data_IF_037334084775
#
_entry.id   IF_037334084775
#
_cell.length_a   1.000
_cell.length_b   1.000
_cell.length_c   1.000
_cell.angle_alpha   90.00
_cell.angle_beta   90.00
_cell.angle_gamma   90.00
#
_symmetry.space_group_name_H-M   'P 1'
#
loop_
_entity.id
_entity.type
_entity.pdbx_description
1 polymer ?
#
# COMPACT_ATOMS: atom_id res chain seq x y z
N UNK A 1 -6.23 65.87 31.99
CA UNK A 1 -5.86 64.12 32.75
C UNK A 1 -5.90 63.47 32.17
N UNK A 2 -4.67 62.75 31.70
CA UNK A 2 -3.63 61.45 31.25
C UNK A 2 -4.00 60.80 32.12
N UNK A 3 -4.10 59.27 32.20
CA UNK A 3 -3.46 58.28 33.16
C UNK A 3 -2.50 57.24 32.49
N UNK A 4 -1.84 57.59 33.10
CA UNK A 4 -0.64 56.03 32.96
C UNK A 4 -0.44 55.37 33.04
N UNK A 5 -0.19 54.01 32.32
CA UNK A 5 0.32 52.71 32.93
C UNK A 5 1.44 52.27 31.35
N UNK A 6 2.67 52.53 31.65
CA UNK A 6 3.47 51.55 32.37
C UNK A 6 3.92 50.56 31.72
N UNK A 7 4.91 49.98 30.10
CA UNK A 7 5.11 48.94 29.59
C UNK A 7 6.29 48.76 30.06
N UNK A 8 5.83 47.53 30.85
CA UNK A 8 6.51 46.01 31.48
C UNK A 8 7.53 45.39 30.59
N UNK A 9 8.87 45.20 30.62
CA UNK A 9 10.06 45.25 29.42
C UNK A 9 10.15 43.81 30.32
N UNK A 10 9.75 42.55 29.73
CA UNK A 10 10.13 41.26 30.33
C UNK A 10 11.55 41.07 29.50
N UNK A 11 12.68 40.59 29.99
CA UNK A 11 13.78 40.19 29.76
C UNK A 11 13.68 38.75 29.99
N UNK A 12 13.93 38.53 28.49
CA UNK A 12 14.15 36.66 27.86
C UNK A 12 15.48 36.38 28.40
N UNK A 13 15.81 36.50 29.34
CA UNK A 13 16.85 35.35 30.17
C UNK A 13 17.21 33.48 28.83
N UNK A 14 17.56 33.43 28.15
CA UNK A 14 18.30 32.97 26.94
C UNK A 14 19.26 31.98 27.95
N UNK A 15 18.74 30.39 28.40
CA UNK A 15 19.40 29.18 28.96
C UNK A 15 20.26 28.89 27.38
N UNK A 16 21.52 29.35 27.37
CA UNK A 16 22.77 29.03 26.77
C UNK A 16 22.74 27.42 26.79
N UNK A 17 22.28 26.54 25.94
CA UNK A 17 22.67 25.00 25.82
C UNK A 17 24.20 24.54 25.50
N UNK A 18 25.01 24.02 26.20
CA UNK A 18 25.82 23.64 25.67
C UNK A 18 26.25 22.89 24.36
N UNK A 19 27.28 23.34 23.54
CA UNK A 19 27.56 22.48 22.34
C UNK A 19 28.00 21.16 22.54
N UNK A 20 27.21 20.28 22.03
CA UNK A 20 27.37 19.03 21.38
C UNK A 20 28.46 18.38 21.26
N UNK A 21 29.12 17.76 21.93
CA UNK A 21 30.67 17.27 21.67
C UNK A 21 30.33 16.11 20.14
N UNK A 22 31.12 15.95 19.42
CA UNK A 22 30.81 15.36 18.12
C UNK A 22 31.29 13.59 18.42
N UNK A 23 30.31 13.38 18.46
CA UNK A 23 30.23 11.97 18.66
C UNK A 23 32.02 11.17 17.91
N UNK A 24 32.40 10.26 18.57
CA UNK A 24 33.64 9.72 18.46
C UNK A 24 33.84 8.79 17.35
N UNK A 25 34.06 8.37 16.00
CA UNK A 25 34.23 8.26 14.91
C UNK A 25 34.83 6.61 15.40
N UNK A 26 33.24 6.11 15.51
CA UNK A 26 33.54 4.25 15.28
C UNK A 26 33.77 4.21 13.83
N UNK A 27 34.26 2.68 13.74
CA UNK A 27 35.12 2.37 11.99
C UNK A 27 34.09 1.95 11.35
N UNK A 28 34.09 2.82 10.32
CA UNK A 28 33.14 2.22 9.37
C UNK A 28 33.79 0.87 8.89
N UNK A 29 33.18 -0.04 9.15
CA UNK A 29 32.96 -1.11 8.20
C UNK A 29 32.23 -0.67 7.17
N UNK A 30 32.63 -0.55 6.02
CA UNK A 30 32.20 -0.21 4.26
C UNK A 30 31.77 -1.53 4.41
N UNK A 31 30.78 -2.46 4.53
CA UNK A 31 29.96 -2.76 4.18
C UNK A 31 29.43 -2.47 2.42
N UNK A 32 30.24 -2.80 1.52
CA UNK A 32 29.58 -2.64 0.56
C UNK A 32 28.58 -3.02 -0.02
N UNK A 33 27.52 -2.44 0.19
CA UNK A 33 26.10 -2.78 -0.17
C UNK A 33 26.14 -3.23 -1.27
N UNK A 34 25.57 -4.04 -1.87
CA UNK A 34 25.55 -5.02 -2.93
C UNK A 34 24.54 -3.89 -3.67
N UNK A 35 24.77 -3.41 -5.14
CA UNK A 35 23.68 -3.15 -5.98
C UNK A 35 22.45 -3.21 -5.51
N UNK A 36 21.49 -2.83 -5.62
CA UNK A 36 20.12 -3.48 -5.87
C UNK A 36 19.81 -4.18 -7.15
N UNK A 37 19.20 -4.94 -7.47
CA UNK A 37 18.74 -5.84 -8.56
C UNK A 37 17.55 -4.84 -8.87
N UNK A 38 16.53 -4.22 -8.27
CA UNK A 38 15.05 -4.29 -8.71
C UNK A 38 14.29 -4.67 -8.08
N UNK A 39 14.37 -5.96 -7.90
CA UNK A 39 13.54 -6.96 -7.67
C UNK A 39 13.29 -7.30 -6.16
N UNK A 40 13.93 -6.32 -4.94
CA UNK A 40 13.98 -6.44 -3.89
C UNK A 40 12.79 -5.59 -3.02
N UNK A 41 11.99 -5.95 -1.91
CA UNK A 41 11.03 -5.32 -1.18
C UNK A 41 11.88 -4.96 0.16
N UNK A 42 11.78 -3.99 0.91
CA UNK A 42 12.29 -3.60 2.36
C UNK A 42 11.37 -3.91 3.38
N UNK A 43 12.14 -4.55 4.28
CA UNK A 43 11.27 -4.78 5.53
C UNK A 43 12.63 -4.58 6.59
N UNK A 44 12.28 -3.83 7.38
CA UNK A 44 13.47 -3.01 8.80
C UNK A 44 14.84 -2.84 8.21
N UNK A 45 14.82 -2.36 7.03
CA UNK A 45 15.67 -2.49 6.51
C UNK A 45 16.75 -2.88 5.37
N UNK A 46 15.98 -4.68 5.36
CA UNK A 46 16.39 -5.38 4.95
C UNK A 46 16.12 -5.97 3.44
N UNK A 47 16.52 -6.32 2.71
CA UNK A 47 16.28 -6.59 1.42
C UNK A 47 15.75 -7.60 0.90
N UNK A 48 14.80 -8.32 0.60
CA UNK A 48 13.95 -9.22 0.22
C UNK A 48 13.69 -9.36 -1.01
N UNK A 49 13.99 -10.35 -2.11
CA UNK A 49 14.29 -10.83 -3.95
C UNK A 49 12.57 -10.98 -3.79
N UNK A 50 11.86 -10.36 -4.36
CA UNK A 50 10.37 -11.26 -4.96
C UNK A 50 10.57 -11.68 -6.42
N UNK A 51 11.28 -11.77 -7.14
CA UNK A 51 11.74 -12.17 -8.47
C UNK A 51 10.48 -10.80 -9.47
N UNK A 52 10.00 -9.74 -8.99
CA UNK A 52 9.45 -8.63 -9.69
C UNK A 52 9.68 -7.23 -9.67
N UNK A 53 9.73 -6.56 -10.87
CA UNK A 53 10.24 -5.14 -10.75
C UNK A 53 9.64 -4.17 -9.07
N UNK A 54 10.36 -3.77 -8.86
CA UNK A 54 10.40 -3.35 -7.36
C UNK A 54 10.80 -2.08 -7.09
N UNK A 55 10.49 -0.71 -7.39
CA UNK A 55 10.72 0.93 -7.09
C UNK A 55 10.66 0.87 -5.55
N UNK A 56 11.46 1.32 -4.55
CA UNK A 56 11.36 1.61 -3.65
C UNK A 56 11.91 2.95 -3.34
N UNK A 57 11.19 3.33 -1.89
CA UNK A 57 10.65 4.99 -1.82
C UNK A 57 12.02 5.88 -2.12
N UNK A 58 13.05 5.52 -1.60
CA UNK A 58 14.06 5.86 -1.82
C UNK A 58 15.44 5.84 -3.32
N UNK A 59 14.69 5.15 -4.07
CA UNK A 59 15.29 4.88 -5.70
C UNK A 59 14.88 6.46 -6.10
N UNK A 60 15.56 6.25 -6.92
CA UNK A 60 15.16 7.30 -8.12
C UNK A 60 13.49 6.89 -8.87
N UNK A 61 12.93 8.00 -9.06
CA UNK A 61 11.72 7.53 -9.51
C UNK A 61 10.63 7.19 -8.22
N UNK A 62 11.22 6.87 -7.26
CA UNK A 62 10.22 6.14 -6.31
C UNK A 62 9.37 7.31 -5.74
N UNK A 63 8.51 6.19 -4.87
CA UNK A 63 7.04 7.18 -4.29
C UNK A 63 7.10 7.22 -2.84
N UNK A 64 7.63 8.48 -2.02
CA UNK A 64 7.85 8.27 -0.43
C UNK A 64 6.20 9.09 0.63
N UNK A 65 6.26 7.74 1.30
CA UNK A 65 5.11 8.09 2.23
C UNK A 65 5.96 9.00 3.41
N UNK A 66 7.09 8.86 3.74
CA UNK A 66 7.73 9.50 4.66
C UNK A 66 7.84 10.98 4.83
N UNK A 67 7.19 11.68 3.34
CA UNK A 67 6.67 13.02 2.66
C UNK A 67 5.79 14.07 4.17
N UNK A 68 6.09 14.67 4.88
CA UNK A 68 5.03 15.60 5.66
C UNK A 68 4.39 16.20 4.57
N UNK A 69 4.96 17.01 3.71
CA UNK A 69 4.57 17.76 2.89
C UNK A 69 4.00 17.11 1.44
N UNK A 70 2.95 17.47 0.63
CA UNK A 70 2.39 17.23 -0.65
C UNK A 70 3.95 16.84 -1.64
N UNK A 71 3.86 15.87 -1.92
CA UNK A 71 4.77 14.95 -2.68
C UNK A 71 4.76 15.72 -4.50
N UNK A 72 3.52 16.18 -4.88
CA UNK A 72 3.81 16.37 -6.48
C UNK A 72 3.46 17.71 -6.34
N UNK A 73 3.23 18.60 -4.91
CA UNK A 73 2.88 19.89 -5.63
C UNK A 73 2.52 20.87 -4.45
N UNK A 74 2.85 22.26 -4.07
CA UNK A 74 2.72 23.26 -2.81
C UNK A 74 1.35 23.04 -2.61
N UNK A 75 0.30 22.84 -2.68
CA UNK A 75 -1.39 22.42 -2.81
C UNK A 75 -1.64 21.35 -2.33
N UNK A 76 -2.25 21.20 -1.17
CA UNK A 76 -2.26 19.70 -0.47
C UNK A 76 -2.19 19.93 1.30
N UNK A 77 -2.33 18.82 2.04
CA UNK A 77 -2.90 18.74 3.33
C UNK A 77 -1.16 18.08 3.37
N UNK A 78 -0.67 19.15 4.60
CA UNK A 78 0.55 18.51 5.64
C UNK A 78 0.45 17.81 6.63
N UNK A 79 0.97 16.69 6.94
CA UNK A 79 0.87 15.99 8.81
C UNK A 79 2.08 14.36 8.35
N UNK A 80 1.81 14.19 9.37
CA UNK A 80 2.40 12.24 8.92
C UNK A 80 0.98 11.61 8.25
N UNK A 81 1.73 10.50 7.88
CA UNK A 81 0.97 9.97 6.60
C UNK A 81 0.58 8.41 6.79
N UNK A 82 1.06 8.04 8.32
CA UNK A 82 1.46 6.54 8.76
C UNK A 82 1.70 6.55 10.18
N UNK A 83 1.40 5.81 11.05
CA UNK A 83 1.81 5.46 12.34
C UNK A 83 3.22 4.69 12.21
N UNK A 84 4.69 5.66 12.69
CA UNK A 84 5.26 4.95 13.07
C UNK A 84 5.61 3.75 13.72
N UNK A 85 6.26 2.19 13.40
CA UNK A 85 6.07 0.86 14.03
C UNK A 85 4.87 0.16 13.90
N UNK A 86 4.94 -0.31 14.73
CA UNK A 86 3.86 -1.81 14.67
C UNK A 86 3.32 -1.17 16.03
N UNK A 87 2.16 -1.14 16.42
CA UNK A 87 1.70 -0.68 17.81
C UNK A 87 1.63 -2.49 18.58
N UNK A 88 1.96 -2.41 19.84
CA UNK A 88 1.96 -3.22 20.76
C UNK A 88 0.39 -3.47 21.28
N UNK A 89 0.04 -4.69 21.04
CA UNK A 89 -1.46 -4.95 21.87
C UNK A 89 -1.33 -5.56 22.98
N UNK A 90 0.15 -5.41 23.83
CA UNK A 90 0.09 -5.36 25.40
C UNK A 90 0.93 -4.71 25.87
N UNK A 91 0.38 -3.69 25.71
CA UNK A 91 1.98 -2.12 26.32
C UNK A 91 2.37 -2.29 27.70
N UNK A 92 3.30 -2.52 28.15
CA UNK A 92 4.03 -2.73 28.97
C UNK A 92 3.19 -1.94 29.98
N UNK A 93 2.66 -1.74 31.19
CA UNK A 93 2.23 -1.31 31.98
C UNK A 93 3.09 -0.19 32.56
N UNK A 94 3.32 0.72 32.33
CA UNK A 94 4.27 1.61 33.25
C UNK A 94 5.85 1.58 33.04
N UNK A 95 6.49 1.91 32.14
CA UNK A 95 7.95 1.63 31.79
C UNK A 95 8.19 2.39 30.36
N UNK A 96 8.75 3.55 30.75
CA UNK A 96 9.56 3.87 29.23
C UNK A 96 10.57 3.44 29.07
N UNK A 97 10.60 2.28 28.75
CA UNK A 97 11.50 1.33 27.80
C UNK A 97 11.89 2.65 26.43
N UNK A 98 12.62 2.83 26.06
CA UNK A 98 12.84 3.71 24.72
C UNK A 98 12.56 2.53 23.77
N UNK A 99 12.33 2.89 22.74
CA UNK A 99 11.86 2.30 21.88
C UNK A 99 12.67 1.15 21.31
N UNK A 100 12.94 0.10 21.49
CA UNK A 100 13.92 -0.98 21.15
C UNK A 100 14.08 -0.33 19.40
N UNK A 101 14.64 -0.62 18.66
CA UNK A 101 14.41 -0.04 17.41
C UNK A 101 13.63 -1.53 16.60
N UNK A 102 12.61 -1.77 16.35
CA UNK A 102 11.77 -2.17 15.52
C UNK A 102 12.61 -3.59 14.89
N UNK A 103 12.54 -4.56 14.92
CA UNK A 103 12.94 -5.77 14.22
C UNK A 103 11.97 -6.78 13.69
N UNK A 104 12.92 -6.96 12.19
CA UNK A 104 12.09 -7.54 11.44
C UNK A 104 11.30 -9.16 12.15
N UNK A 105 12.06 -9.40 13.54
CA UNK A 105 11.14 -10.40 14.26
C UNK A 105 9.95 -9.67 15.12
N UNK A 106 10.00 -8.81 15.40
CA UNK A 106 8.65 -8.17 15.65
C UNK A 106 7.59 -7.78 14.49
N UNK A 107 8.53 -7.20 13.31
CA UNK A 107 7.12 -7.24 12.09
C UNK A 107 6.31 -8.29 11.95
N UNK A 108 7.53 -9.96 11.86
CA UNK A 108 7.07 -10.79 11.81
C UNK A 108 5.94 -11.42 13.04
N UNK A 109 5.84 -11.45 14.00
CA UNK A 109 5.37 -11.53 15.14
C UNK A 109 3.84 -10.95 15.15
N UNK A 110 3.82 -9.56 14.29
CA UNK A 110 2.81 -8.52 14.43
C UNK A 110 1.99 -9.03 13.08
N UNK A 111 2.62 -8.89 11.95
CA UNK A 111 1.79 -8.73 10.96
C UNK A 111 1.18 -9.81 9.85
N UNK A 112 0.20 -10.16 10.23
CA UNK A 112 -0.28 -11.48 9.51
C UNK A 112 -1.94 -11.56 8.82
N UNK A 113 -1.94 -9.58 8.07
CA UNK A 113 -2.73 -9.65 7.12
C UNK A 113 -2.25 -9.29 5.75
N UNK A 114 -2.71 -9.22 4.73
CA UNK A 114 -2.33 -8.13 3.81
C UNK A 114 -3.48 -8.36 2.89
N UNK A 115 -3.83 -6.99 2.98
CA UNK A 115 -5.08 -6.12 2.13
C UNK A 115 -4.59 -5.91 0.92
N UNK A 116 -5.53 -6.10 -0.23
CA UNK A 116 -6.36 -5.67 -1.41
C UNK A 116 -7.10 -4.85 -1.97
N UNK A 117 -6.21 -3.61 -2.51
CA UNK A 117 -7.25 -2.63 -2.51
C UNK A 117 -6.81 -2.04 -4.19
N UNK A 118 -8.24 -1.43 -4.67
CA UNK A 118 -7.91 -1.02 -6.13
C UNK A 118 -8.02 0.05 -6.06
N UNK A 119 -7.60 1.43 -6.39
CA UNK A 119 -7.08 2.67 -6.59
C UNK A 119 -8.29 3.44 -7.28
N UNK A 120 -8.75 3.59 -7.71
CA UNK A 120 -10.01 3.76 -8.80
C UNK A 120 -9.28 5.31 -9.31
N UNK A 121 -7.86 5.08 -9.51
CA UNK A 121 -7.09 6.36 -10.41
C UNK A 121 -6.21 5.79 -11.60
N UNK A 122 -6.06 4.56 -12.08
CA UNK A 122 -5.58 3.87 -13.15
C UNK A 122 -4.28 3.85 -13.49
N UNK A 123 -3.77 4.65 -12.44
CA UNK A 123 -2.18 4.94 -12.27
C UNK A 123 -1.54 5.15 -10.89
N UNK A 124 -0.65 4.43 -10.46
CA UNK A 124 0.18 4.42 -9.41
C UNK A 124 0.79 5.87 -8.82
N UNK A 125 0.59 6.52 -9.65
CA UNK A 125 1.21 7.56 -9.74
C UNK A 125 -0.05 8.90 -9.31
N UNK A 126 -1.02 8.66 -9.90
CA UNK A 126 -2.27 9.33 -9.71
C UNK A 126 -2.71 9.14 -7.74
N UNK A 127 -3.05 7.40 -7.92
CA UNK A 127 -3.26 7.04 -6.31
C UNK A 127 -2.11 7.47 -5.37
N UNK A 128 -0.71 7.49 -5.56
CA UNK A 128 0.03 8.19 -4.67
C UNK A 128 -0.41 9.74 -4.36
N UNK A 129 -0.32 10.34 -5.62
CA UNK A 129 -0.96 11.64 -5.68
C UNK A 129 -2.50 11.81 -4.45
N UNK A 130 -3.48 10.95 -4.31
CA UNK A 130 -4.51 11.05 -3.93
C UNK A 130 -4.43 10.77 -2.93
N UNK A 131 -3.32 9.88 -2.09
CA UNK A 131 -3.09 9.39 -0.96
C UNK A 131 -2.76 10.52 -0.27
N UNK A 132 -1.38 10.74 -0.51
CA UNK A 132 -0.50 11.56 0.14
C UNK A 132 -0.86 12.84 -0.23
N UNK A 133 -1.06 13.57 -1.01
CA UNK A 133 -1.56 15.52 -1.42
C UNK A 133 -2.72 15.86 -0.95
N UNK A 134 -4.39 14.62 -1.26
CA UNK A 134 -5.19 14.70 -1.06
C UNK A 134 -5.52 14.66 0.27
N UNK A 135 -5.33 13.41 0.73
CA UNK A 135 -5.95 12.32 1.70
C UNK A 135 -5.12 12.40 3.00
N UNK A 136 -4.04 12.44 3.11
CA UNK A 136 -3.22 12.41 3.92
C UNK A 136 -3.16 10.68 4.52
N UNK A 137 -3.07 9.75 3.51
CA UNK A 137 -3.07 8.22 4.00
C UNK A 137 -1.87 7.82 3.61
N UNK A 138 -1.71 6.48 3.45
CA UNK A 138 -0.68 5.94 2.63
C UNK A 138 -0.76 4.48 2.80
N UNK A 139 -0.17 4.07 1.53
CA UNK A 139 -0.32 2.24 1.68
C UNK A 139 1.03 1.63 1.47
N UNK A 140 1.54 0.74 2.09
CA UNK A 140 2.63 -0.25 2.01
C UNK A 140 2.97 0.08 0.20
N UNK A 141 2.46 -0.73 -0.67
CA UNK A 141 2.78 -1.00 -1.84
C UNK A 141 1.60 -0.36 -2.85
N UNK A 142 2.09 0.27 -4.21
CA UNK A 142 1.27 0.46 -5.18
C UNK A 142 1.88 -0.31 -6.54
N UNK A 143 0.97 -0.88 -7.02
CA UNK A 143 0.66 -2.29 -8.33
C UNK A 143 0.56 -1.45 -9.48
N UNK A 144 1.45 -0.79 -10.43
CA UNK A 144 0.82 -0.16 -11.40
C UNK A 144 0.56 -0.69 -12.72
N UNK A 145 -0.15 -0.37 -14.10
CA UNK A 145 -0.82 -1.16 -14.88
C UNK A 145 0.29 -1.75 -15.77
N UNK A 146 1.07 -1.93 -15.69
CA UNK A 146 2.55 -2.41 -16.35
C UNK A 146 3.02 -3.09 -15.58
N UNK A 147 2.59 -3.44 -14.44
CA UNK A 147 3.21 -4.35 -13.45
C UNK A 147 4.43 -3.92 -12.69
N UNK A 148 4.66 -2.91 -12.46
CA UNK A 148 5.57 -2.20 -11.91
C UNK A 148 5.53 -2.13 -10.34
N UNK A 149 5.50 -2.52 -9.34
CA UNK A 149 5.76 -2.18 -8.17
C UNK A 149 6.39 -0.97 -7.36
N UNK A 150 5.46 -0.38 -6.70
CA UNK A 150 6.14 0.79 -6.08
C UNK A 150 6.03 0.87 -4.14
N UNK A 151 7.39 0.12 -3.54
CA UNK A 151 6.91 0.33 -2.25
C UNK A 151 7.17 1.89 -1.39
N UNK A 152 6.08 2.01 -0.94
CA UNK A 152 6.43 3.56 -0.56
C UNK A 152 6.91 4.10 0.98
N UNK A 153 6.80 2.61 1.61
CA UNK A 153 7.33 3.26 3.56
C UNK A 153 7.85 1.60 3.46
N UNK A 154 8.34 1.06 4.60
CA UNK A 154 9.25 0.31 4.87
C UNK A 154 7.92 -0.60 5.86
N UNK A 155 8.03 -1.62 5.44
CA UNK A 155 7.01 -2.82 6.53
C UNK A 155 6.59 -2.66 8.20
N UNK A 156 8.14 -1.73 8.54
CA UNK A 156 8.17 -2.14 9.63
C UNK A 156 7.21 -0.75 10.21
N UNK A 157 6.85 0.23 9.63
CA UNK A 157 5.55 1.15 9.71
C UNK A 157 4.23 1.51 9.42
N UNK A 158 3.25 1.31 10.24
CA UNK A 158 1.81 1.13 9.98
C UNK A 158 1.20 2.04 9.02
N UNK A 159 1.19 1.68 7.81
CA UNK A 159 0.02 2.39 6.69
C UNK A 159 -1.14 2.72 6.86
N UNK A 160 -1.57 3.78 6.82
CA UNK A 160 -3.69 4.16 6.53
C UNK A 160 -4.48 3.87 5.69
N UNK A 161 -4.43 2.55 5.48
CA UNK A 161 -4.91 1.98 4.46
C UNK A 161 -6.35 1.41 4.36
N UNK A 162 -6.42 0.44 6.05
CA UNK A 162 -7.92 -0.22 5.86
C UNK A 162 -8.05 -0.44 7.28
N UNK A 163 -8.24 0.97 7.71
CA UNK A 163 -8.71 0.95 9.35
C UNK A 163 -8.24 0.17 10.61
N UNK A 164 -9.14 -0.59 10.70
CA UNK A 164 -9.00 -1.47 11.75
C UNK A 164 -7.81 -3.02 11.72
N UNK A 165 -7.60 -3.33 9.86
CA UNK A 165 -6.48 -4.04 9.74
C UNK A 165 -5.12 -3.33 10.04
N UNK A 166 -5.15 -2.22 10.20
CA UNK A 166 -4.00 -1.35 9.69
C UNK A 166 -2.36 -1.70 10.79
N UNK A 167 -2.71 -1.75 11.89
CA UNK A 167 -2.07 -2.48 12.55
C UNK A 167 -1.21 -3.33 12.35
N UNK A 168 -1.71 -4.15 11.91
CA UNK A 168 -1.65 -6.03 11.43
C UNK A 168 -1.41 -6.46 10.11
N UNK A 169 -1.46 -5.45 9.24
CA UNK A 169 -1.50 -5.63 8.17
C UNK A 169 -0.69 -5.26 7.33
N UNK A 170 0.11 -5.48 5.94
CA UNK A 170 0.91 -4.91 4.87
C UNK A 170 -0.70 -4.52 3.86
N UNK A 171 -0.35 -3.53 3.01
CA UNK A 171 -1.83 -3.04 1.95
C UNK A 171 -1.16 -3.16 0.77
N UNK A 172 -1.59 -3.17 -0.26
CA UNK A 172 -1.37 -2.79 -1.64
C UNK A 172 -2.47 -1.97 -2.03
N UNK A 173 -2.46 -0.73 -2.99
CA UNK A 173 -3.03 -0.30 -4.16
C UNK A 173 -3.02 -0.91 -5.39
N UNK A 174 -3.92 -1.28 -5.80
CA UNK A 174 -3.90 -1.86 -7.72
C UNK A 174 -4.36 -0.68 -8.79
N UNK A 175 -3.40 -0.72 -9.41
CA UNK A 175 -4.31 0.54 -10.41
C UNK A 175 -5.39 -0.41 -11.57
N UNK A 176 -6.59 0.38 -11.11
CA UNK A 176 -7.79 -0.27 -11.52
C UNK A 176 -8.57 0.60 -11.26
N UNK A 177 -9.69 1.35 -12.12
CA UNK A 177 -10.80 2.60 -12.02
C UNK A 177 -11.99 2.20 -11.13
N UNK A 178 -12.10 1.07 -10.32
CA UNK A 178 -13.06 -0.06 -9.99
C UNK A 178 -14.14 -0.63 -10.67
N UNK A 179 -14.85 -1.34 -9.60
CA UNK A 179 -16.19 -2.03 -10.00
C UNK A 179 -17.10 -1.34 -9.86
N UNK A 180 -18.46 -1.58 -10.59
CA UNK A 180 -19.86 -0.53 -10.75
C UNK A 180 -20.25 -1.60 -10.63
N UNK A 181 -21.80 -0.84 -9.74
CA UNK A 181 -23.21 -1.92 -9.51
C UNK A 181 -23.43 -1.95 -11.18
N UNK A 182 -23.55 -3.30 -11.48
CA UNK A 182 -24.87 -3.53 -12.64
C UNK A 182 -25.67 -2.40 -12.50
N UNK A 183 -25.45 -1.91 -13.68
CA UNK A 183 -26.78 -0.92 -14.43
C UNK A 183 -25.95 0.78 -14.33
N UNK A 184 -25.17 0.59 -13.54
CA UNK A 184 -23.90 2.24 -13.44
C UNK A 184 -22.73 1.53 -13.85
N UNK A 185 -22.08 0.39 -14.75
CA UNK A 185 -21.03 0.24 -15.61
C UNK A 185 -20.93 0.90 -16.68
N UNK A 186 -21.41 1.96 -17.05
CA UNK A 186 -21.39 2.89 -18.39
C UNK A 186 -19.96 3.34 -18.48
N UNK A 187 -19.61 3.92 -16.86
CA UNK A 187 -18.29 4.68 -16.93
C UNK A 187 -16.66 3.62 -17.32
N UNK A 188 -17.06 2.44 -17.23
CA UNK A 188 -16.06 1.36 -17.62
C UNK A 188 -16.00 1.50 -19.14
N UNK A 189 -16.85 2.07 -19.99
CA UNK A 189 -16.64 2.10 -21.77
C UNK A 189 -15.68 3.13 -21.88
N UNK A 190 -15.22 4.38 -21.28
CA UNK A 190 -14.87 5.27 -20.67
C UNK A 190 -13.50 5.10 -20.73
N UNK A 191 -13.14 4.36 -19.85
CA UNK A 191 -11.55 3.72 -19.53
C UNK A 191 -11.33 2.57 -20.26
N UNK A 192 -12.14 1.96 -21.09
CA UNK A 192 -11.85 0.32 -21.64
C UNK A 192 -12.49 0.74 -22.83
N UNK A 193 -12.50 2.06 -23.98
CA UNK A 193 -12.72 1.40 -25.52
C UNK A 193 -11.90 0.11 -26.13
N UNK A 194 -12.19 -0.34 -26.95
CA UNK A 194 -11.75 -1.59 -28.13
C UNK A 194 -11.16 -1.10 -28.92
N UNK A 195 -10.17 -2.06 -29.47
CA UNK A 195 -9.36 -2.13 -30.42
C UNK A 195 -9.83 -3.49 -30.95
N UNK A 196 -8.79 -4.09 -32.05
CA UNK A 196 -8.62 -5.19 -32.73
C UNK A 196 -8.43 -6.23 -31.67
N UNK A 197 -7.40 -5.88 -30.59
CA UNK A 197 -7.02 -6.63 -30.00
C UNK A 197 -8.11 -6.77 -28.37
N UNK A 198 -9.31 -6.11 -28.31
CA UNK A 198 -9.54 -5.94 -27.43
C UNK A 198 -9.69 -4.70 -26.59
N UNK A 199 -10.46 -4.76 -25.06
CA UNK A 199 -10.26 -3.91 -24.22
C UNK A 199 -9.26 -3.42 -24.03
N UNK A 200 -8.56 -1.89 -24.17
CA UNK A 200 -7.79 -1.63 -23.55
C UNK A 200 -7.76 -0.06 -22.11
N UNK A 201 -7.20 -0.26 -20.80
CA UNK A 201 -6.93 0.74 -20.36
C UNK A 201 -6.22 2.06 -21.41
N UNK A 202 -7.66 3.08 -21.63
CA UNK A 202 -6.84 4.34 -22.18
C UNK A 202 -7.41 5.33 -21.01
N UNK A 203 -5.77 6.03 -20.58
CA UNK A 203 -5.40 6.74 -19.56
C UNK A 203 -6.39 8.45 -20.28
N UNK A 204 -7.06 9.36 -19.54
CA UNK A 204 -7.40 10.17 -19.87
C UNK A 204 -6.23 11.51 -20.05
N UNK A 205 -6.21 12.54 -20.71
CA UNK A 205 -5.19 13.20 -21.52
C UNK A 205 -4.46 13.56 -20.05
N UNK A 206 -5.05 13.78 -19.21
CA UNK A 206 -4.29 14.37 -17.94
C UNK A 206 -3.23 13.50 -17.04
N UNK A 207 -3.66 12.52 -17.23
CA UNK A 207 -3.15 11.23 -16.78
C UNK A 207 -2.01 10.64 -17.54
N UNK A 208 -2.25 10.68 -19.17
CA UNK A 208 -1.20 9.77 -20.12
C UNK A 208 -0.05 10.71 -20.54
N UNK A 209 -0.03 12.16 -19.80
CA UNK A 209 1.59 13.13 -19.77
C UNK A 209 2.00 12.03 -19.10
N UNK A 210 1.93 11.53 -17.39
CA UNK A 210 2.74 10.58 -16.96
C UNK A 210 2.95 8.98 -17.33
N UNK A 211 3.75 8.97 -18.10
CA UNK A 211 3.57 7.34 -18.88
C UNK A 211 3.45 6.13 -17.84
N UNK A 212 3.31 5.41 -17.56
CA UNK A 212 3.53 3.69 -17.40
C UNK A 212 4.99 3.71 -17.16
N UNK A 213 6.18 3.09 -16.45
CA UNK A 213 7.39 2.46 -16.43
C UNK A 213 7.65 2.16 -17.64
N UNK A 214 7.36 1.37 -18.39
CA UNK A 214 7.14 0.81 -19.68
C UNK A 214 6.28 1.51 -20.23
N UNK A 215 6.66 2.93 -20.71
CA UNK A 215 5.65 3.63 -21.96
C UNK A 215 5.25 3.32 -23.27
N UNK A 216 6.21 1.54 -23.58
CA UNK A 216 5.40 1.26 -24.86
C UNK A 216 4.44 0.15 -24.04
N UNK A 217 4.28 0.09 -22.97
CA UNK A 217 3.19 -1.19 -22.53
C UNK A 217 1.71 -0.30 -23.13
N UNK A 218 0.96 -1.78 -23.75
CA UNK A 218 -0.51 -1.37 -23.46
C UNK A 218 -1.29 -1.84 -22.79
N UNK A 219 -1.52 -1.20 -21.62
CA UNK A 219 -2.38 -2.15 -20.39
C UNK A 219 -3.69 -2.78 -20.62
N UNK A 220 -3.96 -3.88 -21.21
CA UNK A 220 -5.01 -4.78 -21.36
C UNK A 220 -5.03 -5.51 -20.47
N UNK A 221 -6.91 -5.85 -19.74
CA UNK A 221 -7.12 -6.75 -18.76
C UNK A 221 -7.20 -7.96 -19.87
N UNK A 222 -6.30 -9.02 -18.81
CA UNK A 222 -6.33 -10.64 -18.85
C UNK A 222 -7.41 -11.51 -19.44
N UNK A 223 -8.55 -11.25 -18.78
CA UNK A 223 -9.71 -11.82 -19.52
C UNK A 223 -10.19 -10.26 -20.26
N UNK A 224 -10.38 -10.39 -21.25
CA UNK A 224 -11.52 -9.44 -22.36
C UNK A 224 -13.15 -8.90 -21.87
N UNK A 225 -13.42 -10.01 -21.57
CA UNK A 225 -14.88 -9.91 -20.81
C UNK A 225 -15.04 -9.21 -19.38
N UNK A 226 -16.01 -8.04 -19.52
CA UNK A 226 -16.58 -8.13 -17.88
C UNK A 226 -16.89 -8.97 -17.20
N UNK A 227 -16.04 -9.00 -16.23
CA UNK A 227 -16.68 -10.09 -14.79
C UNK A 227 -17.60 -9.06 -13.67
N UNK A 228 -17.89 -10.12 -13.45
CA UNK A 228 -19.47 -9.85 -13.04
C UNK A 228 -19.31 -10.56 -11.35
N UNK A 229 -19.83 -10.27 -10.08
CA UNK A 229 -19.76 -11.01 -9.18
C UNK A 229 -20.53 -9.56 -8.09
N UNK A 230 -21.10 -10.65 -6.91
CA UNK A 230 -21.42 -10.40 -5.62
C UNK A 230 -20.63 -9.78 -4.48
N UNK A 231 -20.80 -8.16 -4.21
CA UNK A 231 -20.22 -8.13 -2.98
C UNK A 231 -21.32 -7.30 -2.54
N UNK A 232 -21.24 -7.49 -0.61
CA UNK A 232 -22.49 -7.12 0.20
C UNK A 232 -23.71 -7.51 -0.41
N UNK A 233 -24.18 -7.99 -1.09
CA UNK A 233 -25.70 -8.54 -1.46
C UNK A 233 -25.78 -7.67 -2.21
N UNK A 234 -24.38 -6.95 -3.23
CA UNK A 234 -24.84 -6.24 -4.79
C UNK A 234 -24.17 -7.26 -5.60
N UNK A 235 -24.53 -6.54 -6.69
CA UNK A 235 -23.64 -7.50 -8.50
C UNK A 235 -23.18 -6.31 -8.48
N UNK A 236 -21.85 -6.33 -9.35
CA UNK A 236 -20.77 -5.68 -9.46
C UNK A 236 -20.24 -5.91 -10.53
N UNK A 237 -20.29 -4.90 -11.38
CA UNK A 237 -19.26 -5.15 -12.89
C UNK A 237 -17.68 -4.73 -13.25
N UNK A 238 -16.66 -4.85 -13.17
CA UNK A 238 -15.39 -4.64 -13.71
C UNK A 238 -14.61 -5.62 -14.65
N UNK A 239 -13.73 -4.51 -15.27
CA UNK A 239 -12.70 -5.04 -15.88
C UNK A 239 -11.51 -6.07 -15.58
N UNK A 240 -11.02 -6.94 -15.63
CA UNK A 240 -9.96 -7.49 -14.79
C UNK A 240 -8.93 -6.94 -15.06
N UNK A 241 -7.67 -7.10 -14.40
CA UNK A 241 -6.60 -6.77 -13.71
C UNK A 241 -6.02 -7.38 -15.21
N UNK A 242 -4.55 -6.52 -15.76
CA UNK A 242 -3.44 -6.83 -16.74
C UNK A 242 -3.08 -8.47 -16.18
N UNK A 243 -2.06 -8.93 -17.46
CA UNK A 243 -1.71 -10.10 -16.48
C UNK A 243 -0.07 -9.60 -16.40
N UNK A 244 0.46 -8.74 -16.58
CA UNK A 244 1.61 -8.28 -15.52
C UNK A 244 1.04 -7.75 -14.21
N UNK A 245 -0.17 -7.18 -14.00
CA UNK A 245 -0.70 -7.03 -12.95
C UNK A 245 -0.46 -8.37 -11.81
N UNK A 246 -1.35 -9.84 -12.23
CA UNK A 246 -1.80 -10.46 -12.11
C UNK A 246 -0.07 -11.10 -11.49
N UNK A 247 0.68 -11.24 -12.40
CA UNK A 247 2.01 -12.18 -12.08
C UNK A 247 3.11 -10.81 -11.21
N UNK A 248 2.99 -9.88 -10.94
CA UNK A 248 3.30 -8.90 -9.99
C UNK A 248 2.96 -9.41 -8.36
N UNK A 249 1.64 -9.64 -8.76
CA UNK A 249 1.05 -9.08 -7.55
C UNK A 249 0.92 -10.84 -6.56
N UNK A 250 1.12 -11.73 -7.54
CA UNK A 250 1.49 -12.76 -6.91
C UNK A 250 2.88 -12.83 -6.58
N UNK A 251 3.87 -12.11 -7.45
CA UNK A 251 5.33 -12.17 -6.72
C UNK A 251 5.57 -11.54 -5.26
N UNK A 252 4.66 -10.44 -4.91
CA UNK A 252 4.26 -9.96 -4.24
C UNK A 252 3.52 -10.47 -2.95
N UNK A 253 2.86 -11.25 -2.82
CA UNK A 253 1.71 -11.77 -1.98
C UNK A 253 2.73 -12.79 -1.57
N UNK A 254 3.15 -13.81 -2.53
CA UNK A 254 4.25 -14.42 -1.26
C UNK A 254 5.62 -14.46 -1.32
N UNK A 255 5.85 -13.34 -1.90
CA UNK A 255 7.77 -12.71 -1.17
C UNK A 255 7.20 -11.97 0.24
N UNK A 256 5.72 -11.39 0.28
CA UNK A 256 5.82 -10.80 1.66
C UNK A 256 5.42 -11.75 2.74
N UNK A 257 4.95 -12.95 2.11
CA UNK A 257 4.40 -14.46 3.03
C UNK A 257 5.58 -14.93 3.35
N UNK A 258 6.43 -14.91 2.26
CA UNK A 258 7.47 -15.65 2.80
C UNK A 258 8.51 -15.16 3.56
N UNK A 259 8.88 -14.05 3.86
CA UNK A 259 9.44 -12.97 4.63
C UNK A 259 8.68 -12.89 6.31
N UNK A 260 7.64 -12.53 6.13
CA UNK A 260 5.99 -12.33 6.89
C UNK A 260 4.96 -13.55 7.19
N UNK A 261 5.64 -14.84 7.63
CA UNK A 261 5.19 -15.98 8.04
C UNK A 261 3.48 -16.16 8.49
N UNK A 262 2.86 -14.94 9.44
CA UNK A 262 1.97 -14.89 9.57
C UNK A 262 0.71 -14.60 8.65
N UNK A 263 1.30 -14.07 7.71
CA UNK A 263 0.25 -13.93 6.26
C UNK A 263 0.24 -15.49 5.56
N UNK A 264 -1.15 -16.00 6.18
CA UNK A 264 -1.12 -17.23 5.39
C UNK A 264 -1.30 -17.18 3.96
N UNK A 265 -1.23 -18.05 3.06
CA UNK A 265 -1.20 -17.75 1.52
C UNK A 265 -3.01 -18.49 1.39
N UNK A 266 -3.54 -17.79 2.47
CA UNK A 266 -5.08 -18.25 1.79
C UNK A 266 -6.04 -16.99 1.81
N UNK A 267 -7.39 -16.89 1.53
CA UNK A 267 -8.45 -16.00 2.09
C UNK A 267 -9.60 -16.54 2.40
N UNK A 268 -10.52 -15.75 2.78
CA UNK A 268 -11.71 -16.16 3.53
C UNK A 268 -12.80 -16.66 2.46
N UNK A 269 -13.36 -18.17 2.76
CA UNK A 269 -14.45 -18.69 1.78
C UNK A 269 -15.52 -19.01 2.49
N UNK A 270 -16.70 -19.06 1.78
CA UNK A 270 -17.84 -19.57 2.31
C UNK A 270 -18.24 -20.98 2.51
N UNK A 271 -18.98 -21.33 2.60
CA UNK A 271 -19.35 -22.83 3.13
C UNK A 271 -19.01 -23.70 2.08
N UNK A 272 -18.92 -22.77 0.85
CA UNK A 272 -19.48 -23.90 -0.76
C UNK A 272 -18.01 -23.70 -1.16
N UNK A 273 -17.02 -23.25 -0.61
CA UNK A 273 -15.59 -22.65 -0.96
C UNK A 273 -15.75 -21.50 -1.91
N UNK A 274 -16.29 -20.90 -2.30
CA UNK A 274 -16.02 -20.01 -2.97
C UNK A 274 -15.51 -18.57 -1.85
N UNK A 275 -15.28 -17.55 -2.41
CA UNK A 275 -14.31 -15.96 -1.94
C UNK A 275 -15.61 -15.69 -1.29
N UNK A 276 -15.48 -15.39 0.40
CA UNK A 276 -16.26 -15.10 0.93
C UNK A 276 -17.17 -13.64 0.32
N UNK A 277 -17.98 -12.91 0.08
CA UNK A 277 -18.42 -11.81 -0.42
C UNK A 277 -18.87 -10.84 0.33
N UNK A 278 -18.59 -11.22 1.50
CA UNK A 278 -19.33 -10.11 2.57
C UNK A 278 -17.78 -9.71 3.81
N UNK A 279 -18.28 -8.43 5.10
CA UNK A 279 -17.38 -8.17 5.60
C UNK A 279 -17.12 -9.66 6.33
N UNK A 280 -15.99 -10.09 7.22
CA UNK A 280 -15.55 -10.49 8.34
C UNK A 280 -16.53 -10.21 9.28
N UNK A 281 -16.94 -11.23 10.24
CA UNK A 281 -17.36 -10.60 11.65
C UNK A 281 -16.47 -9.99 12.05
N UNK A 282 -16.27 -9.06 13.47
CA UNK A 282 -15.40 -9.20 14.12
C UNK A 282 -14.81 -10.79 14.93
N UNK A 283 -15.36 -11.54 15.23
CA UNK A 283 -15.09 -13.37 15.34
C UNK A 283 -13.94 -13.72 14.58
N UNK A 284 -14.37 -13.40 13.15
CA UNK A 284 -13.73 -14.29 11.92
C UNK A 284 -12.99 -13.45 11.79
N UNK A 285 -12.98 -11.97 11.65
CA UNK A 285 -11.84 -11.33 11.64
C UNK A 285 -10.76 -11.10 12.43
N UNK A 286 -10.65 -11.00 13.59
CA UNK A 286 -9.82 -11.39 14.84
C UNK A 286 -9.03 -13.01 14.63
N UNK A 287 -9.83 -13.61 13.91
CA UNK A 287 -9.62 -15.05 14.06
C UNK A 287 -8.24 -15.30 12.64
N UNK A 288 -9.16 -14.37 11.50
CA UNK A 288 -8.02 -14.70 10.26
C UNK A 288 -7.08 -13.95 9.97
N UNK A 289 -6.14 -14.79 9.50
CA UNK A 289 -4.62 -14.11 9.56
C UNK A 289 -4.41 -14.81 7.66
N UNK A 290 -3.97 -13.90 6.97
CA UNK A 290 -3.92 -14.61 5.07
C UNK A 290 -4.33 -12.89 4.56
N UNK A 291 -4.54 -13.52 3.24
CA UNK A 291 -5.23 -12.37 2.08
C UNK A 291 -6.45 -11.93 2.05
N UNK A 292 -6.68 -10.73 2.37
CA UNK A 292 -8.05 -9.90 2.55
C UNK A 292 -8.10 -8.97 1.09
N UNK A 293 -9.59 -9.24 0.46
CA UNK A 293 -9.86 -7.39 -0.08
C UNK A 293 -10.41 -7.09 1.27
N UNK A 294 -10.36 -5.82 1.02
CA UNK A 294 -10.94 -4.80 1.87
C UNK A 294 -12.48 -4.47 2.13
N UNK A 295 -13.20 -5.51 1.18
CA UNK A 295 -14.55 -5.58 1.52
C UNK A 295 -14.56 -6.61 2.56
N UNK A 296 -13.70 -7.72 2.62
CA UNK A 296 -13.76 -8.44 3.69
C UNK A 296 -13.66 -7.95 5.86
N UNK A 297 -13.06 -6.53 5.56
CA UNK A 297 -12.30 -5.45 6.39
C UNK A 297 -13.84 -5.00 6.47
N UNK A 298 -14.54 -4.54 5.62
CA UNK A 298 -15.57 -3.30 6.51
C UNK A 298 -16.73 -3.44 4.77
N UNK A 299 -17.75 -3.04 5.60
CA UNK A 299 -19.04 -3.04 4.44
C UNK A 299 -18.96 -2.15 3.45
N UNK A 300 -18.44 -0.41 4.09
CA UNK A 300 -18.19 0.15 3.00
C UNK A 300 -17.03 0.40 1.55
N UNK A 301 -17.02 -0.89 1.54
CA UNK A 301 -16.05 -1.13 0.78
C UNK A 301 -16.28 -2.30 -0.29
N UNK A 302 -15.83 -2.44 -1.40
CA UNK A 302 -15.87 -3.39 -2.93
C UNK A 302 -14.19 -3.73 -3.53
N UNK A 303 -13.18 -3.00 -3.18
CA UNK A 303 -12.09 -2.99 -3.52
C UNK A 303 -11.58 -4.57 -2.55
N UNK A 304 -11.12 -6.06 -3.79
CA UNK A 304 -10.43 -5.60 -4.62
C UNK A 304 -11.26 -5.81 -6.16
N UNK A 305 -12.79 -5.48 -5.88
CA UNK A 305 -14.09 -5.67 -6.90
C UNK A 305 -13.80 -7.67 -7.62
N UNK A 306 -14.93 -8.00 -8.05
CA UNK A 306 -15.51 -8.67 -8.56
C UNK A 306 -14.19 -10.02 -9.40
N UNK A 307 -13.12 -8.96 -10.44
CA UNK A 307 -12.52 -9.31 -11.12
C UNK A 307 -11.28 -9.97 -10.58
N UNK A 308 -10.89 -9.75 -8.97
CA UNK A 308 -9.98 -10.42 -8.76
C UNK A 308 -10.21 -12.12 -8.35
N UNK A 309 -9.04 -12.72 -9.18
CA UNK A 309 -9.34 -13.73 -8.82
C UNK A 309 -8.07 -14.51 -7.59
N UNK A 310 -9.23 -14.65 -6.19
CA UNK A 310 -8.60 -15.11 -4.79
C UNK A 310 -7.59 -16.47 -5.64
N UNK A 311 -8.16 -17.98 -5.92
CA UNK A 311 -7.90 -18.43 -5.98
C UNK A 311 -6.67 -19.15 -6.89
N UNK A 312 -6.19 -18.46 -8.09
CA UNK A 312 -5.05 -18.36 -8.77
C UNK A 312 -4.10 -17.50 -8.74
N UNK A 313 -4.44 -16.26 -7.53
CA UNK A 313 -3.88 -15.34 -6.35
C UNK A 313 -2.63 -16.24 -5.93
N UNK A 314 -3.78 -17.04 -5.35
CA UNK A 314 -3.05 -17.98 -4.37
C UNK A 314 -2.30 -19.48 -4.38
N UNK A 315 -2.39 -19.81 -5.61
CA UNK A 315 -2.08 -20.59 -6.11
C UNK A 315 -0.77 -20.33 -6.53
N UNK A 316 -0.53 -19.10 -7.34
CA UNK A 316 0.30 -18.61 -7.57
C UNK A 316 1.66 -18.16 -6.43
N UNK A 317 1.18 -17.55 -5.99
CA UNK A 317 1.85 -17.09 -4.84
C UNK A 317 2.38 -18.18 -4.49
N UNK A 318 2.23 -19.27 -4.23
CA UNK A 318 2.84 -20.70 -3.52
C UNK A 318 4.18 -21.11 -4.20
N UNK A 319 4.18 -20.49 -5.36
CA UNK A 319 5.22 -20.90 -6.62
C UNK A 319 6.03 -20.54 -6.23
N UNK A 320 7.71 -20.61 -5.89
CA UNK A 320 8.69 -20.37 -5.69
C UNK A 320 9.10 -19.64 -7.42
N UNK A 321 9.31 -18.37 -6.94
CA UNK A 321 10.37 -17.42 -8.16
C UNK A 321 11.36 -18.13 -8.35
N UNK A 322 11.79 -19.06 -9.55
CA UNK A 322 12.75 -19.41 -10.16
C UNK A 322 13.59 -18.30 -10.39
#
# INVERSE_FOLDING_TARGET
>A
MPRFAIALVLLLCACAAPPLRPAPAGSSREATATPRRGTEISICGELFDIGTPVVLWYDEGGYSAYHAAPFFGASGKSGLRYKPGRADPNPAPFGRAEPAALTLEHVRARVDQFVLHFDVCGTSRECFRVLQDARVLSVHFLLDADGAIYQTLDLADTAWHARQANPRSVGVEIAQIGCYRVGKAAILDQWYPRDEQGPYLKLPERLAKFPFRDAAYTARPERPERIRGAIHGAEYEQHDYTARQNEALAKLVGGVARALPRIRLDYPRGADGAVLDRALDDAEFRAFSGVLGHWHVTEDKVDPGPALDFERLIERARTPTN
#
